data_IF_054760595713
#
_entry.id   IF_054760595713
#
_cell.length_a   1.000
_cell.length_b   1.000
_cell.length_c   1.000
_cell.angle_alpha   90.00
_cell.angle_beta   90.00
_cell.angle_gamma   90.00
#
_symmetry.space_group_name_H-M   'P 1'
#
loop_
_entity.id
_entity.type
_entity.pdbx_description
1 polymer ?
#
# COMPACT_ATOMS: atom_id res chain seq x y z
N UNK A 1 -23.47 -11.65 -19.06
CA UNK A 1 -22.73 -12.59 -18.30
C UNK A 1 -21.88 -11.96 -17.36
N UNK A 2 -21.53 -12.44 -16.11
CA UNK A 2 -20.57 -11.97 -15.28
C UNK A 2 -18.91 -11.54 -15.98
N UNK A 3 -18.98 -10.89 -16.98
CA UNK A 3 -17.93 -10.40 -17.41
C UNK A 3 -17.96 -8.85 -17.88
N UNK A 4 -18.99 -7.96 -17.13
CA UNK A 4 -18.54 -6.58 -16.97
C UNK A 4 -18.80 -5.64 -15.91
N UNK A 5 -18.74 -6.78 -14.46
CA UNK A 5 -18.08 -6.26 -13.36
C UNK A 5 -16.92 -6.40 -13.52
N UNK A 6 -16.07 -5.22 -13.78
CA UNK A 6 -15.09 -4.89 -12.63
C UNK A 6 -14.18 -4.09 -12.95
N UNK A 7 -13.63 -3.57 -14.29
CA UNK A 7 -12.97 -2.49 -14.92
C UNK A 7 -13.21 -1.31 -15.54
N UNK A 8 -13.40 -0.33 -14.99
CA UNK A 8 -13.60 0.71 -15.73
C UNK A 8 -12.54 0.85 -15.61
N UNK A 9 -11.84 1.16 -17.40
CA UNK A 9 -10.56 1.32 -18.04
C UNK A 9 -10.46 3.05 -17.88
N UNK A 10 -9.91 3.49 -17.16
CA UNK A 10 -9.45 4.38 -16.22
C UNK A 10 -8.62 5.02 -17.23
N UNK A 11 -8.77 5.77 -17.96
CA UNK A 11 -7.68 6.51 -18.96
C UNK A 11 -6.85 7.59 -18.28
N UNK A 12 -5.95 7.12 -17.50
CA UNK A 12 -5.16 8.02 -16.49
C UNK A 12 -4.36 9.04 -17.35
N UNK A 13 -4.81 10.13 -17.83
CA UNK A 13 -4.49 11.40 -18.32
C UNK A 13 -4.19 12.50 -17.33
N UNK A 14 -3.16 12.14 -16.55
CA UNK A 14 -2.49 12.97 -15.29
C UNK A 14 -1.46 13.42 -14.95
N UNK A 15 -0.73 14.38 -14.81
CA UNK A 15 0.77 15.20 -14.36
C UNK A 15 0.92 14.15 -13.35
N UNK A 16 0.59 12.77 -12.52
CA UNK A 16 0.61 12.59 -11.43
C UNK A 16 2.11 12.45 -11.45
N UNK A 17 3.25 13.07 -10.46
CA UNK A 17 4.50 12.34 -10.11
C UNK A 17 4.55 10.51 -9.46
N UNK A 18 4.09 9.75 -9.86
CA UNK A 18 4.34 8.41 -9.21
C UNK A 18 5.47 8.29 -8.72
N UNK A 19 6.78 8.42 -8.96
CA UNK A 19 7.62 8.13 -7.62
C UNK A 19 7.78 9.11 -6.49
N UNK A 20 6.93 10.50 -6.57
CA UNK A 20 6.70 11.02 -5.20
C UNK A 20 5.42 9.98 -4.45
N UNK A 21 4.16 9.45 -5.40
CA UNK A 21 3.00 8.97 -4.84
C UNK A 21 3.55 7.75 -3.97
N UNK A 22 4.62 6.64 -4.70
CA UNK A 22 5.37 5.13 -4.49
C UNK A 22 6.13 5.85 -3.14
N UNK A 23 6.43 7.11 -2.78
CA UNK A 23 7.33 7.34 -1.86
C UNK A 23 6.54 7.66 -0.52
N UNK A 24 5.59 7.93 -0.71
CA UNK A 24 4.51 8.45 -0.04
C UNK A 24 3.58 6.65 1.11
N UNK A 25 3.30 6.16 -0.38
CA UNK A 25 2.44 4.87 -0.56
C UNK A 25 3.65 3.96 0.27
N UNK A 26 5.01 4.10 0.31
CA UNK A 26 6.22 3.15 0.90
C UNK A 26 6.01 3.77 2.42
N UNK A 27 6.62 4.21 2.50
CA UNK A 27 6.06 5.66 4.19
C UNK A 27 5.09 5.06 4.73
N UNK A 28 3.60 5.10 4.46
CA UNK A 28 2.72 4.54 4.85
C UNK A 28 2.49 3.19 5.28
N UNK A 29 2.91 2.14 4.06
CA UNK A 29 3.01 1.00 4.26
C UNK A 29 3.89 0.44 5.52
N UNK A 30 5.22 1.04 5.52
CA UNK A 30 5.73 -0.09 6.52
C UNK A 30 5.92 0.48 7.93
N UNK A 31 4.96 2.17 8.28
CA UNK A 31 5.23 3.17 9.14
C UNK A 31 3.81 2.95 9.66
N UNK A 32 2.79 3.35 8.96
CA UNK A 32 1.95 3.97 9.47
C UNK A 32 0.42 2.78 9.54
N UNK A 33 0.62 1.24 8.75
CA UNK A 33 -0.42 1.07 8.18
C UNK A 33 -0.58 -0.70 9.40
N UNK A 34 -1.16 -0.80 9.79
CA UNK A 34 -1.42 -2.25 10.69
C UNK A 34 -1.48 -3.41 9.55
N UNK A 35 -0.65 -4.20 9.48
CA UNK A 35 -0.85 -5.64 8.73
C UNK A 35 -1.63 -6.87 9.70
N UNK A 36 -2.65 -7.27 9.26
CA UNK A 36 -2.58 -8.81 9.94
C UNK A 36 -2.07 -10.12 10.12
N UNK A 37 -1.25 -9.85 9.19
CA UNK A 37 -0.13 -11.19 9.22
C UNK A 37 1.26 -10.33 10.34
N UNK A 38 1.20 -9.48 11.01
CA UNK A 38 1.77 -8.96 12.03
C UNK A 38 0.80 -8.86 12.88
N UNK A 39 -0.22 -9.34 13.71
CA UNK A 39 -1.34 -8.83 14.84
C UNK A 39 -1.44 -7.66 14.66
N UNK A 40 -1.84 -6.88 13.59
CA UNK A 40 -1.88 -5.69 14.09
C UNK A 40 -0.96 -4.11 14.04
N UNK A 41 0.18 -5.14 14.44
CA UNK A 41 1.52 -4.35 13.94
C UNK A 41 1.70 -3.93 12.55
N UNK A 42 2.50 -2.63 12.32
CA UNK A 42 3.14 -2.09 11.16
C UNK A 42 4.24 -2.94 11.03
N UNK A 43 4.62 -3.22 9.27
CA UNK A 43 5.90 -4.01 9.10
C UNK A 43 7.18 -3.77 10.31
N UNK A 44 7.70 -2.26 10.33
CA UNK A 44 8.58 -1.95 10.88
C UNK A 44 8.53 -2.34 12.25
N UNK A 45 7.09 -1.99 13.14
CA UNK A 45 7.61 -2.71 14.42
C UNK A 45 7.59 -4.18 14.52
N UNK A 46 6.80 -5.18 13.40
CA UNK A 46 7.07 -6.44 13.52
C UNK A 46 8.86 -6.54 13.41
N UNK A 47 9.24 -5.86 12.62
CA UNK A 47 11.11 -6.15 12.13
C UNK A 47 11.76 -5.82 13.73
N UNK A 48 11.34 -4.78 14.36
CA UNK A 48 11.41 -4.21 15.55
C UNK A 48 11.28 -5.54 16.65
N UNK A 49 10.18 -5.79 16.43
CA UNK A 49 9.94 -7.32 17.76
C UNK A 49 10.99 -8.41 17.41
N UNK A 50 11.46 -8.49 15.99
CA UNK A 50 12.55 -9.31 15.82
C UNK A 50 13.50 -9.47 15.62
N UNK A 51 14.67 -7.92 15.97
CA UNK A 51 15.88 -7.78 16.57
C UNK A 51 16.25 -7.63 17.68
N UNK A 52 15.02 -7.82 18.82
CA UNK A 52 15.19 -7.59 20.21
C UNK A 52 15.17 -9.58 20.79
#
# INVERSE_FOLDING_TARGET
TDQEEFYQLLTYTDDVDLNKKLAEWERFYNLDRPHGAFKGKTPYEALRCRLV
#
